data_IF_943175671722
#
_entry.id   IF_943175671722
#
_cell.length_a   1.000
_cell.length_b   1.000
_cell.length_c   1.000
_cell.angle_alpha   90.00
_cell.angle_beta   90.00
_cell.angle_gamma   90.00
#
_symmetry.space_group_name_H-M   'P 1'
#
loop_
_entity.id
_entity.type
_entity.pdbx_description
1 polymer ?
#
# COMPACT_ATOMS: atom_id res chain seq x y z
N UNK A 1 -3.26 2.16 11.57
CA UNK A 1 -2.72 3.15 10.57
C UNK A 1 -1.70 3.73 10.95
N UNK A 2 -0.91 3.06 10.40
CA UNK A 2 1.02 3.32 10.48
C UNK A 2 0.92 5.44 10.16
N UNK A 3 1.21 5.83 10.75
CA UNK A 3 1.60 7.38 10.63
C UNK A 3 3.07 7.27 9.65
N UNK A 4 2.34 8.45 8.35
CA UNK A 4 3.17 8.09 7.17
C UNK A 4 4.52 9.03 7.87
N UNK A 5 5.54 8.76 7.49
CA UNK A 5 7.30 9.24 8.16
C UNK A 5 7.01 10.82 6.83
N UNK A 6 7.10 11.74 7.71
CA UNK A 6 7.32 13.18 6.79
C UNK A 6 8.92 13.51 6.86
N UNK A 7 9.06 14.05 5.91
CA UNK A 7 10.58 14.29 5.87
C UNK A 7 10.85 15.80 6.58
N UNK A 8 11.52 16.09 7.65
CA UNK A 8 12.28 16.83 8.61
C UNK A 8 11.27 16.64 10.12
N UNK A 9 10.53 15.93 9.74
CA UNK A 9 9.81 15.83 11.08
C UNK A 9 10.29 14.43 12.05
N UNK A 10 10.05 14.92 13.71
CA UNK A 10 11.02 14.47 14.97
C UNK A 10 9.37 12.99 15.16
N UNK A 11 10.43 12.15 15.19
CA UNK A 11 9.65 10.24 15.91
C UNK A 11 9.72 9.93 17.12
N UNK A 12 9.14 9.74 18.03
CA UNK A 12 9.45 8.93 19.04
C UNK A 12 9.76 7.49 18.64
N UNK A 13 10.51 7.08 19.61
CA UNK A 13 11.23 5.66 19.57
C UNK A 13 10.01 4.33 19.30
N UNK A 14 8.51 5.03 20.20
CA UNK A 14 7.65 3.90 19.55
C UNK A 14 7.62 4.23 19.08
N UNK A 15 6.78 5.72 18.41
CA UNK A 15 6.45 5.57 16.97
C UNK A 15 6.81 4.69 15.70
N UNK A 16 8.52 4.76 15.70
CA UNK A 16 9.13 3.96 14.79
C UNK A 16 9.05 2.42 14.89
N UNK A 17 8.61 2.16 16.20
CA UNK A 17 8.54 0.77 16.36
C UNK A 17 7.68 0.42 16.05
N UNK A 18 6.45 1.14 16.27
CA UNK A 18 5.02 0.85 15.94
C UNK A 18 4.90 0.72 14.42
N UNK A 19 5.37 1.62 13.70
CA UNK A 19 5.85 1.78 11.75
C UNK A 19 6.41 0.67 11.60
N UNK A 20 7.48 -0.44 12.28
CA UNK A 20 8.62 -1.21 11.65
C UNK A 20 7.76 -2.45 11.82
N UNK A 21 7.12 -2.36 13.20
CA UNK A 21 6.04 -3.78 13.27
C UNK A 21 4.89 -3.90 12.36
N UNK A 22 4.34 -2.56 12.13
CA UNK A 22 3.33 -2.41 10.95
C UNK A 22 4.00 -2.86 9.71
N UNK A 23 5.08 -2.47 9.17
CA UNK A 23 5.75 -3.38 8.26
C UNK A 23 6.10 -4.20 7.95
N UNK A 24 6.95 -5.27 9.44
CA UNK A 24 6.74 -6.29 9.28
C UNK A 24 5.98 -7.50 9.14
N UNK A 25 4.61 -7.04 9.65
CA UNK A 25 3.33 -8.09 9.59
C UNK A 25 2.98 -7.37 8.27
N UNK A 26 2.79 -6.98 7.54
CA UNK A 26 2.08 -6.25 6.38
C UNK A 26 3.31 -7.48 5.13
N UNK A 27 4.71 -7.20 5.27
CA UNK A 27 5.29 -8.21 4.54
C UNK A 27 4.95 -9.43 4.61
N UNK A 28 4.96 -10.32 6.01
CA UNK A 28 4.12 -11.38 6.49
C UNK A 28 3.39 -11.97 6.18
N UNK A 29 2.17 -11.13 5.98
CA UNK A 29 0.81 -11.01 5.22
C UNK A 29 0.84 -11.90 3.91
N UNK A 30 1.63 -10.62 3.12
CA UNK A 30 2.05 -10.75 1.34
C UNK A 30 2.49 -11.56 1.33
N UNK A 31 3.70 -12.27 2.08
CA UNK A 31 4.85 -13.49 1.26
C UNK A 31 3.27 -14.40 1.92
N UNK A 32 2.48 -14.64 2.96
CA UNK A 32 1.46 -15.78 2.83
C UNK A 32 0.69 -15.51 1.90
N UNK A 33 0.08 -15.00 1.47
CA UNK A 33 -1.01 -15.06 0.78
C UNK A 33 0.06 -15.14 -0.96
N UNK A 34 0.70 -14.60 -1.01
CA UNK A 34 1.44 -14.84 -2.65
C UNK A 34 1.50 -16.47 -2.73
N UNK A 35 2.26 -17.17 -1.52
CA UNK A 35 2.35 -18.26 -1.72
C UNK A 35 1.10 -19.40 -2.02
N UNK A 36 0.09 -18.62 -1.05
CA UNK A 36 -0.70 -19.81 -1.20
C UNK A 36 -1.43 -18.91 -3.14
N UNK A 37 -1.44 -18.36 -3.32
CA UNK A 37 -1.82 -17.98 -4.92
C UNK A 37 -0.94 -18.66 -6.04
N UNK A 38 0.56 -18.31 -5.52
CA UNK A 38 1.12 -18.69 -6.57
C UNK A 38 1.53 -20.73 -6.42
N UNK A 39 0.76 -21.36 -5.53
CA UNK A 39 -0.06 -22.72 -5.54
C UNK A 39 -1.03 -22.89 -5.91
N UNK A 40 -1.94 -21.98 -5.91
CA UNK A 40 -3.29 -21.65 -7.02
C UNK A 40 -2.67 -22.08 -8.79
N UNK A 41 -2.22 -21.26 -8.99
CA UNK A 41 -2.05 -21.12 -10.31
C UNK A 41 -0.61 -21.96 -11.08
N UNK A 42 0.18 -22.71 -9.80
CA UNK A 42 1.28 -23.14 -10.21
C UNK A 42 0.53 -24.84 -11.37
N UNK A 43 0.49 -24.92 -12.48
CA UNK A 43 0.55 -25.83 -13.42
C UNK A 43 -0.99 -26.15 -14.30
N UNK A 44 -1.62 -24.76 -13.93
CA UNK A 44 -2.81 -24.36 -15.05
C UNK A 44 -2.08 -24.40 -16.25
N UNK A 45 -2.86 -24.56 -17.23
CA UNK A 45 -2.88 -24.21 -18.89
C UNK A 45 -2.88 -22.95 -19.49
N UNK A 46 -3.13 -21.77 -18.54
CA UNK A 46 -3.18 -20.34 -18.62
C UNK A 46 -2.48 -19.67 -17.50
N UNK A 47 -1.75 -20.27 -16.87
CA UNK A 47 -0.89 -19.96 -15.77
C UNK A 47 0.13 -18.30 -15.59
N UNK A 48 0.42 -18.02 -17.17
CA UNK A 48 1.10 -17.06 -17.57
C UNK A 48 -0.20 -15.48 -17.29
N UNK A 49 -1.43 -15.98 -18.38
CA UNK A 49 -2.65 -14.64 -18.20
C UNK A 49 -3.25 -14.99 -16.84
N UNK A 50 -2.89 -15.44 -16.26
CA UNK A 50 -3.49 -15.36 -14.98
C UNK A 50 -2.70 -14.75 -13.71
N UNK A 51 -1.51 -14.31 -14.18
CA UNK A 51 -0.14 -14.18 -13.72
C UNK A 51 0.00 -12.46 -14.17
N UNK A 52 -0.77 -12.38 -15.49
CA UNK A 52 -0.55 -10.82 -16.35
C UNK A 52 -2.02 -9.94 -15.67
N UNK A 53 -2.97 -11.10 -15.55
CA UNK A 53 -3.89 -10.94 -15.39
C UNK A 53 -3.74 -9.43 -13.51
N UNK A 54 -3.26 -10.87 -12.76
CA UNK A 54 -2.94 -10.24 -11.33
C UNK A 54 -2.17 -8.78 -11.24
N UNK A 55 -1.43 -8.96 -11.90
CA UNK A 55 -0.29 -7.49 -12.37
C UNK A 55 -1.10 -6.36 -12.73
N UNK A 56 -2.14 -6.61 -14.20
CA UNK A 56 -2.74 -5.50 -14.45
C UNK A 56 -4.00 -5.20 -12.95
N UNK A 57 -4.31 -6.01 -12.71
CA UNK A 57 -5.56 -5.42 -11.69
C UNK A 57 -4.94 -4.74 -10.27
N UNK A 58 -3.36 -5.37 -10.14
CA UNK A 58 -2.64 -4.60 -8.75
C UNK A 58 -2.28 -3.31 -9.23
N UNK A 59 -1.68 -3.19 -10.71
CA UNK A 59 -1.27 -1.95 -11.12
C UNK A 59 -2.74 -0.64 -10.73
N UNK A 60 -4.22 -0.83 -11.32
CA UNK A 60 -5.05 -0.43 -11.55
C UNK A 60 -5.52 -0.16 -9.75
N UNK A 61 -5.70 -0.56 -9.19
CA UNK A 61 -5.30 -0.70 -8.05
C UNK A 61 -4.80 0.24 -6.95
N UNK A 62 -3.65 -0.29 -7.04
CA UNK A 62 -1.92 1.19 -7.08
C UNK A 62 -2.82 2.60 -7.50
N UNK A 63 -2.52 2.91 -8.40
CA UNK A 63 -2.99 3.92 -8.81
C UNK A 63 -4.23 4.64 -8.46
N UNK A 64 -5.55 3.91 -8.76
CA UNK A 64 -6.29 4.26 -7.57
C UNK A 64 -6.52 4.99 -6.24
N UNK A 65 -5.63 3.70 -5.62
CA UNK A 65 -4.69 4.50 -3.91
C UNK A 65 -4.25 5.59 -4.19
N UNK A 66 -3.46 5.09 -4.95
CA UNK A 66 -2.37 6.80 -5.06
C UNK A 66 -3.07 8.31 -5.62
N UNK A 67 -4.35 8.32 -6.79
CA UNK A 67 -5.25 9.17 -6.97
C UNK A 67 -6.35 9.77 -6.16
N UNK A 68 -6.54 8.58 -4.92
CA UNK A 68 -7.49 9.04 -4.06
C UNK A 68 -6.50 9.86 -2.90
N UNK A 69 -5.89 9.23 -2.44
CA UNK A 69 -4.74 9.67 -1.70
C UNK A 69 -4.13 11.05 -2.08
N UNK A 70 -4.19 11.65 -3.62
CA UNK A 70 -3.76 12.77 -3.98
C UNK A 70 -4.84 13.42 -3.41
N UNK A 71 -6.06 13.43 -4.05
CA UNK A 71 -7.39 14.30 -3.83
C UNK A 71 -8.07 14.60 -2.36
N UNK A 72 -7.09 13.78 -1.15
CA UNK A 72 -7.74 14.20 -0.20
C UNK A 72 -6.34 14.79 0.48
N UNK A 73 -5.34 15.11 -0.45
CA UNK A 73 -4.07 16.01 0.17
C UNK A 73 -4.53 17.58 -0.36
N UNK A 74 -5.11 17.88 -2.00
CA UNK A 74 -5.68 18.53 -2.42
C UNK A 74 -6.54 19.18 -0.99
N UNK A 75 -7.61 18.50 -0.97
CA UNK A 75 -8.88 18.82 -0.39
C UNK A 75 -8.14 19.24 1.57
N UNK A 76 -7.22 18.57 1.62
CA UNK A 76 -6.77 19.16 3.05
C UNK A 76 -6.12 20.55 2.62
N UNK A 77 -5.13 21.01 1.74
CA UNK A 77 -4.50 22.28 1.69
C UNK A 77 -5.25 23.26 1.34
N UNK A 78 -6.94 22.82 0.40
CA UNK A 78 -7.70 24.23 -0.03
C UNK A 78 -8.66 24.55 1.77
N UNK A 79 -8.83 23.44 2.37
CA UNK A 79 -9.73 23.84 3.54
C UNK A 79 -8.40 24.96 4.50
N UNK A 80 -7.10 24.87 4.61
CA UNK A 80 -6.11 25.65 5.14
C UNK A 80 -5.86 27.07 4.33
N UNK A 81 -6.28 27.58 3.45
CA UNK A 81 -6.05 28.52 2.93
C UNK A 81 -7.23 29.63 2.72
N UNK A 82 -8.42 29.13 3.29
CA UNK A 82 -9.82 29.84 3.29
C UNK A 82 -9.86 30.58 4.25
N UNK A 83 -9.30 30.56 5.39
CA UNK A 83 -9.40 30.98 6.74
C UNK A 83 -8.55 32.29 6.91
N UNK A 84 -8.22 33.08 6.57
CA UNK A 84 -7.45 34.47 6.33
C UNK A 84 -7.87 35.04 5.99
#
# INVERSE_FOLDING_TARGET
MAKMLREGATYTQRDIIDILSEFSSFKDRVIKKFKGLSRELEGKANEHELWVNVYMISNDYAEEVSCKRLRLQEQMQKSTTTTT
#
